data_IF_944885067193
#
_entry.id   IF_944885067193
#
_cell.length_a   1.000
_cell.length_b   1.000
_cell.length_c   1.000
_cell.angle_alpha   90.00
_cell.angle_beta   90.00
_cell.angle_gamma   90.00
#
_symmetry.space_group_name_H-M   'P 1'
#
loop_
_entity.id
_entity.type
_entity.pdbx_description
1 polymer ?
#
# COMPACT_ATOMS: atom_id res chain seq x y z
N UNK A 1 17.69 15.78 -3.14
CA UNK A 1 17.51 17.92 -3.39
C UNK A 1 16.64 17.90 -5.37
N UNK A 2 15.93 17.56 -5.76
CA UNK A 2 15.37 17.77 -6.88
C UNK A 2 14.16 18.78 -6.62
N UNK A 3 13.71 19.50 -6.64
CA UNK A 3 13.24 20.95 -7.16
C UNK A 3 12.22 20.67 -8.13
N UNK A 4 10.77 20.24 -8.37
CA UNK A 4 9.85 20.29 -9.40
C UNK A 4 9.35 21.84 -9.11
N UNK A 5 9.80 22.97 -9.84
CA UNK A 5 8.85 23.91 -9.83
C UNK A 5 7.99 23.90 -11.37
N UNK A 6 6.65 24.27 -10.33
CA UNK A 6 5.57 24.41 -11.70
C UNK A 6 5.79 25.45 -12.44
N UNK A 7 5.55 25.80 -13.65
CA UNK A 7 5.40 27.35 -14.36
C UNK A 7 4.04 28.15 -14.17
N UNK A 8 4.12 29.09 -13.28
CA UNK A 8 2.83 29.69 -13.49
C UNK A 8 2.84 30.99 -14.32
N UNK A 9 1.71 30.85 -14.83
CA UNK A 9 1.49 31.93 -16.43
C UNK A 9 1.07 33.28 -15.82
N UNK A 10 1.71 34.61 -16.07
CA UNK A 10 1.15 35.91 -15.70
C UNK A 10 0.42 36.19 -16.73
N UNK A 11 -0.54 36.50 -16.95
CA UNK A 11 -1.44 37.58 -18.27
C UNK A 11 -0.60 39.08 -18.42
N UNK A 12 -0.27 39.69 -19.34
CA UNK A 12 0.18 41.13 -19.47
C UNK A 12 -0.60 41.99 -19.14
N UNK A 13 -0.29 43.13 -18.49
CA UNK A 13 -1.27 44.00 -18.42
C UNK A 13 -1.11 44.86 -19.89
N UNK A 14 -1.88 45.41 -20.59
CA UNK A 14 -1.95 46.42 -21.53
C UNK A 14 -1.43 48.00 -20.59
N UNK A 15 -0.88 48.23 -21.52
CA UNK A 15 -0.77 49.72 -21.19
C UNK A 15 -0.59 50.78 -22.42
N UNK A 16 -2.10 51.59 -21.97
CA UNK A 16 -2.57 52.61 -22.68
C UNK A 16 -1.48 53.92 -23.44
N UNK A 17 -1.85 53.97 -24.62
CA UNK A 17 -1.15 55.19 -25.23
C UNK A 17 -2.21 56.68 -25.08
N UNK A 18 -2.35 57.83 -24.69
CA UNK A 18 -3.37 58.68 -25.30
C UNK A 18 -2.51 59.57 -26.36
N UNK A 19 -3.41 59.86 -27.03
CA UNK A 19 -2.73 60.90 -27.95
C UNK A 19 -3.77 62.44 -28.14
N UNK A 20 -3.72 63.57 -27.73
CA UNK A 20 -4.25 64.42 -28.27
C UNK A 20 -3.79 65.12 -29.16
N UNK A 21 -5.09 65.63 -30.25
CA UNK A 21 -4.54 66.84 -30.89
C UNK A 21 -6.14 66.77 -32.00
N UNK A 22 -6.74 68.16 -31.57
CA UNK A 22 -7.82 68.81 -32.19
C UNK A 22 -6.85 70.06 -32.96
N UNK A 23 -7.15 70.81 -34.15
CA UNK A 23 -8.61 71.40 -34.08
C UNK A 23 -8.99 71.61 -35.53
N UNK A 24 -9.99 72.07 -35.80
CA UNK A 24 -10.87 72.99 -36.87
C UNK A 24 -10.79 72.97 -38.27
N UNK A 25 -11.91 73.34 -39.04
CA UNK A 25 -12.25 74.34 -40.22
C UNK A 25 -13.08 74.18 -40.90
N UNK A 26 -14.00 74.54 -41.18
CA UNK A 26 -14.69 74.42 -42.58
C UNK A 26 -15.83 74.08 -42.91
N UNK A 27 -16.90 74.86 -42.36
CA UNK A 27 -18.10 74.56 -44.06
C UNK A 27 -18.32 75.74 -45.16
N UNK A 28 -18.76 75.78 -45.66
CA UNK A 28 -20.17 75.35 -46.40
C UNK A 28 -20.54 74.61 -47.80
N UNK A 29 -21.84 74.45 -47.71
CA UNK A 29 -22.66 74.47 -49.11
C UNK A 29 -22.80 73.62 -50.19
N UNK A 30 -23.27 73.13 -50.26
CA UNK A 30 -24.56 73.76 -51.15
C UNK A 30 -25.94 72.39 -51.29
N UNK A 31 -27.09 72.79 -51.23
CA UNK A 31 -28.32 71.70 -51.85
C UNK A 31 -28.24 71.79 -53.46
N UNK A 32 -28.85 70.63 -54.01
CA UNK A 32 -29.55 70.65 -55.15
C UNK A 32 -30.50 69.38 -54.71
N UNK A 33 -31.95 70.25 -55.30
CA UNK A 33 -32.59 68.60 -55.29
C UNK A 33 -32.91 68.82 -56.95
N UNK A 34 -33.34 67.66 -57.12
CA UNK A 34 -33.70 66.66 -58.16
C UNK A 34 -34.61 66.06 -57.87
N UNK A 35 -36.14 66.40 -58.19
CA UNK A 35 -37.34 65.81 -58.10
C UNK A 35 -37.19 65.17 -59.63
N UNK A 36 -37.46 63.80 -59.73
CA UNK A 36 -37.97 62.90 -60.32
C UNK A 36 -38.70 61.86 -60.63
N UNK A 37 -40.14 62.38 -61.09
CA UNK A 37 -41.14 61.50 -61.56
C UNK A 37 -41.09 59.73 -61.56
N UNK A 38 -41.67 59.54 -61.17
CA UNK A 38 -42.98 58.23 -60.95
C UNK A 38 -42.76 58.18 -62.59
N UNK A 39 -42.76 56.69 -62.37
CA UNK A 39 -43.29 56.10 -63.86
C UNK A 39 -43.55 54.67 -63.16
N UNK A 40 -44.42 53.76 -63.67
CA UNK A 40 -44.59 52.31 -62.80
C UNK A 40 -44.95 50.99 -63.56
N UNK A 41 -43.64 50.33 -63.30
CA UNK A 41 -44.38 48.61 -63.42
C UNK A 41 -42.69 48.15 -64.68
N UNK A 42 -43.20 46.99 -64.52
CA UNK A 42 -43.90 45.93 -64.95
C UNK A 42 -43.42 44.89 -63.99
N UNK A 43 -44.11 43.94 -62.94
CA UNK A 43 -44.15 42.60 -62.51
C UNK A 43 -43.78 41.86 -63.78
N UNK A 44 -43.09 40.63 -63.01
CA UNK A 44 -42.39 39.63 -63.10
C UNK A 44 -41.21 39.12 -63.13
N UNK A 45 -40.31 38.58 -62.73
CA UNK A 45 -39.50 37.91 -62.30
C UNK A 45 -39.26 36.99 -61.11
N UNK A 46 -38.77 35.68 -61.26
CA UNK A 46 -39.15 34.70 -60.45
C UNK A 46 -38.18 34.65 -59.31
N UNK A 47 -38.86 34.87 -58.36
CA UNK A 47 -38.03 34.64 -56.41
C UNK A 47 -37.25 33.86 -57.01
N UNK A 48 -36.36 34.07 -57.32
CA UNK A 48 -35.29 32.41 -57.22
C UNK A 48 -34.65 32.95 -55.52
N UNK A 49 -35.00 32.38 -54.79
CA UNK A 49 -35.02 32.37 -52.97
C UNK A 49 -34.40 30.95 -53.51
N UNK A 50 -32.83 30.95 -53.37
CA UNK A 50 -32.16 29.93 -53.52
C UNK A 50 -32.46 29.66 -51.73
N UNK A 51 -33.27 28.67 -51.38
CA UNK A 51 -33.28 27.99 -50.23
C UNK A 51 -32.18 27.51 -49.59
N UNK A 52 -31.09 28.26 -48.97
CA UNK A 52 -29.88 27.50 -48.46
C UNK A 52 -30.47 26.02 -47.36
N UNK A 53 -29.96 25.29 -48.05
CA UNK A 53 -29.76 23.57 -47.34
C UNK A 53 -29.91 24.11 -45.94
N UNK A 54 -30.41 23.40 -44.96
CA UNK A 54 -30.35 23.77 -43.33
C UNK A 54 -28.83 22.40 -43.76
N UNK A 55 -28.16 22.78 -42.45
CA UNK A 55 -27.13 22.13 -42.42
C UNK A 55 -27.16 20.55 -41.90
N UNK A 56 -27.38 20.09 -42.36
CA UNK A 56 -27.91 18.48 -42.31
C UNK A 56 -26.95 17.62 -40.83
N UNK A 57 -25.78 18.46 -40.72
CA UNK A 57 -24.83 17.96 -39.67
C UNK A 57 -25.28 17.99 -38.38
N UNK A 58 -25.80 18.89 -37.67
CA UNK A 58 -26.71 19.15 -36.30
C UNK A 58 -27.83 17.83 -35.80
N UNK A 59 -28.54 17.46 -37.20
CA UNK A 59 -29.03 16.12 -36.53
C UNK A 59 -28.20 15.01 -36.51
N UNK A 60 -27.26 14.58 -37.16
CA UNK A 60 -26.62 13.33 -37.65
C UNK A 60 -25.69 13.41 -35.94
N UNK A 61 -25.27 14.96 -35.80
CA UNK A 61 -24.09 14.93 -34.16
C UNK A 61 -25.26 14.23 -33.31
N UNK A 62 -26.32 15.14 -33.05
CA UNK A 62 -27.84 14.57 -31.79
C UNK A 62 -27.65 13.40 -32.33
N UNK A 63 -27.80 12.71 -33.47
CA UNK A 63 -28.06 11.12 -33.35
C UNK A 63 -26.54 9.95 -32.75
N UNK A 64 -26.04 10.78 -33.18
CA UNK A 64 -24.53 10.13 -32.35
C UNK A 64 -24.38 10.33 -31.28
N UNK A 65 -24.50 11.37 -30.58
CA UNK A 65 -24.71 11.57 -29.23
C UNK A 65 -25.87 10.76 -28.22
N UNK A 66 -26.84 10.58 -29.03
CA UNK A 66 -27.88 10.21 -28.47
C UNK A 66 -27.61 8.60 -28.54
N UNK A 67 -27.48 8.05 -29.50
CA UNK A 67 -26.79 6.66 -30.17
C UNK A 67 -25.86 5.77 -28.47
N UNK A 68 -24.32 7.23 -28.63
CA UNK A 68 -23.70 7.22 -28.02
C UNK A 68 -23.77 6.88 -26.08
N UNK A 69 -24.87 7.51 -25.92
CA UNK A 69 -25.44 8.12 -25.00
C UNK A 69 -26.06 6.47 -24.38
N UNK A 70 -27.19 6.29 -25.01
CA UNK A 70 -27.70 4.67 -24.99
C UNK A 70 -27.26 3.49 -24.94
N UNK A 71 -25.76 3.64 -26.11
CA UNK A 71 -24.95 2.30 -25.59
C UNK A 71 -24.12 2.62 -24.66
N UNK A 72 -23.81 3.46 -24.31
CA UNK A 72 -22.87 3.80 -22.62
C UNK A 72 -24.19 3.70 -21.45
N UNK A 73 -25.56 4.11 -21.40
CA UNK A 73 -26.31 3.72 -20.49
C UNK A 73 -26.79 2.14 -20.60
N UNK A 74 -26.30 1.42 -21.84
CA UNK A 74 -26.79 -0.07 -21.45
C UNK A 74 -25.52 -0.84 -20.56
N UNK A 75 -24.39 -0.44 -21.02
CA UNK A 75 -22.63 -0.80 -20.62
C UNK A 75 -22.70 -0.38 -19.27
N UNK A 76 -23.70 0.28 -18.69
CA UNK A 76 -23.67 0.41 -17.39
C UNK A 76 -24.48 0.24 -16.59
N UNK A 77 -25.68 -0.44 -17.39
CA UNK A 77 -26.56 -1.28 -16.70
C UNK A 77 -25.94 -2.80 -16.34
N UNK A 78 -25.25 -3.49 -17.65
CA UNK A 78 -24.46 -4.57 -18.01
C UNK A 78 -23.47 -4.42 -16.81
N UNK A 79 -22.78 -3.71 -16.67
CA UNK A 79 -21.79 -3.49 -15.50
C UNK A 79 -22.14 -3.56 -13.94
N UNK A 80 -23.42 -2.61 -14.26
CA UNK A 80 -24.09 -2.77 -12.87
C UNK A 80 -24.84 -4.03 -12.51
N UNK A 81 -25.06 -4.78 -13.35
CA UNK A 81 -26.17 -5.92 -13.22
C UNK A 81 -25.05 -7.05 -12.73
N UNK A 82 -23.81 -7.07 -13.46
CA UNK A 82 -22.72 -7.95 -13.39
C UNK A 82 -22.14 -7.91 -12.01
N UNK A 83 -22.01 -6.70 -11.30
CA UNK A 83 -21.27 -6.33 -9.91
C UNK A 83 -22.28 -6.95 -9.07
N UNK A 84 -23.61 -6.69 -9.31
CA UNK A 84 -24.56 -7.30 -8.16
C UNK A 84 -25.00 -8.55 -8.53
N UNK A 85 -24.77 -9.27 -9.46
CA UNK A 85 -24.93 -10.51 -9.98
C UNK A 85 -24.67 -11.81 -8.55
N UNK A 86 -25.66 -12.82 -8.30
CA UNK A 86 -25.76 -13.70 -7.64
C UNK A 86 -24.44 -14.78 -8.37
N UNK A 87 -23.99 -14.78 -9.58
CA UNK A 87 -22.95 -15.65 -10.08
C UNK A 87 -21.44 -14.61 -9.62
N UNK A 88 -21.67 -13.79 -9.55
CA UNK A 88 -20.23 -13.44 -8.22
C UNK A 88 -19.94 -13.30 -6.87
N UNK A 89 -21.45 -14.02 -6.51
CA UNK A 89 -21.12 -13.96 -5.02
C UNK A 89 -19.83 -15.24 -4.35
N UNK A 90 -19.59 -14.66 -3.81
CA UNK A 90 -18.58 -15.48 -2.75
C UNK A 90 -19.12 -17.00 -2.49
N UNK A 91 -18.50 -18.04 -3.10
CA UNK A 91 -19.38 -19.61 -2.37
C UNK A 91 -17.85 -20.07 -1.71
N UNK A 92 -16.88 -19.81 -2.27
CA UNK A 92 -15.58 -20.73 -1.82
C UNK A 92 -14.60 -19.80 -1.36
N UNK A 93 -14.03 -20.05 -0.38
CA UNK A 93 -12.88 -19.41 0.51
C UNK A 93 -11.96 -19.92 0.64
N UNK A 94 -10.72 -19.73 -0.08
CA UNK A 94 -9.47 -20.55 -0.25
C UNK A 94 -8.46 -20.03 0.60
N UNK A 95 -7.80 -20.87 1.59
CA UNK A 95 -6.56 -19.63 2.14
C UNK A 95 -5.46 -20.39 2.09
N UNK A 96 -4.52 -19.83 2.11
CA UNK A 96 -3.09 -20.01 1.59
C UNK A 96 -2.18 -19.25 2.66
N UNK A 97 -0.98 -19.02 2.76
CA UNK A 97 0.08 -18.50 3.90
C UNK A 97 -0.29 -19.21 5.24
N UNK A 98 -1.07 -19.94 5.66
CA UNK A 98 -0.96 -20.43 6.99
C UNK A 98 -0.22 -21.34 7.64
N UNK A 99 0.11 -21.71 8.68
CA UNK A 99 1.42 -22.27 9.14
C UNK A 99 1.17 -22.65 10.45
N UNK A 100 0.52 -21.69 11.35
CA UNK A 100 0.36 -22.02 12.81
C UNK A 100 -1.42 -21.96 12.73
N UNK A 101 -2.07 -21.04 12.26
CA UNK A 101 -3.90 -21.70 11.99
C UNK A 101 -4.02 -22.37 11.05
N UNK A 102 -5.23 -22.66 11.54
CA UNK A 102 -5.69 -23.63 10.79
C UNK A 102 -6.44 -22.91 9.76
N UNK A 103 -6.60 -23.22 8.41
CA UNK A 103 -7.06 -22.88 7.03
C UNK A 103 -8.92 -22.63 7.73
N UNK A 104 -9.43 -23.65 8.01
CA UNK A 104 -10.72 -23.59 8.83
C UNK A 104 -11.06 -22.68 9.69
N UNK A 105 -9.96 -22.10 10.49
CA UNK A 105 -10.57 -21.11 11.65
C UNK A 105 -11.07 -19.44 11.04
N UNK A 106 -9.50 -19.91 9.72
CA UNK A 106 -9.23 -18.49 9.20
C UNK A 106 -10.71 -18.37 8.05
N UNK A 107 -11.56 -19.67 7.57
CA UNK A 107 -12.39 -19.12 7.03
C UNK A 107 -13.96 -19.06 7.80
N UNK A 108 -13.86 -19.60 9.24
CA UNK A 108 -15.14 -19.05 10.10
C UNK A 108 -15.00 -18.06 10.45
N UNK A 109 -13.77 -17.02 10.96
CA UNK A 109 -13.90 -15.62 10.75
C UNK A 109 -14.42 -14.83 9.41
N UNK A 110 -14.05 -15.55 8.54
CA UNK A 110 -14.43 -15.32 7.17
C UNK A 110 -15.96 -15.42 6.88
N UNK A 111 -16.59 -16.13 7.96
CA UNK A 111 -18.48 -16.21 6.82
C UNK A 111 -19.36 -15.25 6.56
N UNK A 112 -18.57 -14.01 7.11
CA UNK A 112 -19.67 -13.10 7.01
C UNK A 112 -19.56 -11.97 5.72
N UNK A 113 -18.31 -13.07 4.75
CA UNK A 113 -18.18 -12.28 3.59
C UNK A 113 -18.45 -13.58 2.27
N UNK A 114 -18.99 -14.52 2.87
CA UNK A 114 -19.84 -15.77 1.83
C UNK A 114 -21.48 -14.89 1.45
N UNK A 115 -21.26 -14.71 0.15
CA UNK A 115 -22.71 -14.62 -0.65
C UNK A 115 -22.69 -13.21 -1.00
N UNK A 116 -21.43 -12.03 -0.59
CA UNK A 116 -21.43 -11.03 -0.96
C UNK A 116 -20.84 -11.06 -2.40
N UNK A 117 -20.83 -10.42 -3.18
CA UNK A 117 -20.79 -9.91 -4.49
C UNK A 117 -18.94 -9.81 -4.63
N UNK A 118 -18.31 -10.35 -5.31
CA UNK A 118 -16.57 -10.33 -5.43
C UNK A 118 -15.88 -9.18 -5.36
N UNK A 119 -17.00 -8.22 -6.36
CA UNK A 119 -16.10 -6.72 -6.70
C UNK A 119 -16.02 -5.91 -5.18
N UNK A 120 -17.54 -6.21 -4.22
CA UNK A 120 -17.62 -5.78 -3.18
C UNK A 120 -17.01 -5.99 -2.01
N UNK A 121 -16.09 -7.37 -1.96
CA UNK A 121 -15.14 -7.83 -0.73
C UNK A 121 -13.98 -6.90 -0.92
N UNK A 122 -13.58 -6.00 0.10
CA UNK A 122 -12.40 -5.14 0.70
C UNK A 122 -11.64 -6.05 1.47
N UNK A 123 -10.37 -5.78 0.90
CA UNK A 123 -8.75 -6.59 1.89
C UNK A 123 -9.47 -5.65 3.29
N UNK A 124 -9.87 -4.53 3.45
CA UNK A 124 -9.61 -3.60 4.67
C UNK A 124 -11.05 -4.72 5.67
N UNK A 125 -12.18 -4.95 4.99
CA UNK A 125 -12.82 -5.95 5.42
C UNK A 125 -13.00 -7.20 6.05
N UNK A 126 -11.42 -7.80 5.00
CA UNK A 126 -11.29 -8.94 5.09
C UNK A 126 -10.58 -9.19 6.80
N UNK A 127 -9.33 -7.90 6.61
CA UNK A 127 -8.77 -7.87 7.86
C UNK A 127 -9.21 -7.36 8.95
N UNK A 128 -10.45 -6.61 8.67
CA UNK A 128 -11.07 -6.47 10.36
C UNK A 128 -11.77 -7.27 10.76
N UNK A 129 -12.01 -8.59 9.95
CA UNK A 129 -12.48 -9.75 10.44
C UNK A 129 -11.48 -10.94 10.78
N UNK A 130 -10.57 -10.67 10.49
CA UNK A 130 -9.38 -11.74 10.77
C UNK A 130 -8.67 -10.99 12.41
N UNK A 131 -9.07 -9.77 12.53
CA UNK A 131 -8.54 -9.13 14.00
C UNK A 131 -8.29 -10.01 15.03
N UNK A 132 -9.48 -10.42 15.31
CA UNK A 132 -9.71 -11.74 16.17
C UNK A 132 -8.94 -12.66 16.82
N UNK A 133 -8.26 -13.18 15.41
CA UNK A 133 -6.94 -14.11 15.12
C UNK A 133 -5.45 -13.48 15.56
N UNK A 134 -4.93 -13.47 16.49
CA UNK A 134 -3.53 -12.62 16.79
C UNK A 134 -2.61 -12.82 16.45
N UNK A 135 -2.40 -14.63 15.33
CA UNK A 135 -1.35 -14.73 14.80
C UNK A 135 -1.59 -14.11 13.10
N UNK A 136 -2.63 -13.43 12.86
CA UNK A 136 -2.77 -12.84 11.67
C UNK A 136 -1.68 -11.70 11.47
N UNK A 137 -1.14 -11.08 10.92
CA UNK A 137 -0.18 -10.08 10.52
C UNK A 137 -0.78 -8.60 9.87
N UNK A 138 -1.33 -9.66 8.74
CA UNK A 138 -2.15 -8.50 7.50
C UNK A 138 -2.74 -9.68 6.51
N UNK A 139 -3.89 -9.84 5.79
CA UNK A 139 -4.30 -10.61 5.05
C UNK A 139 -4.70 -9.94 3.83
N UNK A 140 -4.06 -10.17 2.28
CA UNK A 140 -4.32 -9.57 1.13
C UNK A 140 -5.42 -10.72 0.58
N UNK A 141 -6.81 -10.05 -0.26
CA UNK A 141 -7.60 -10.85 -1.00
C UNK A 141 -7.39 -10.68 -2.52
N UNK A 142 -7.55 -11.93 -3.61
CA UNK A 142 -7.33 -11.81 -4.90
C UNK A 142 -9.12 -12.50 -4.86
N UNK A 143 -9.57 -11.79 -5.82
CA UNK A 143 -11.17 -12.02 -6.42
C UNK A 143 -10.48 -13.29 -7.48
N UNK A 144 -11.32 -14.56 -7.63
CA UNK A 144 -11.19 -15.79 -8.59
C UNK A 144 -12.68 -15.86 -8.97
N UNK A 145 -12.72 -15.09 -10.82
CA UNK A 145 -14.28 -15.22 -10.44
C UNK A 145 -14.46 -17.01 -11.49
N UNK A 146 -15.63 -17.19 -11.22
CA UNK A 146 -16.99 -16.58 -10.84
C UNK A 146 -17.70 -16.58 -9.13
N UNK A 147 -16.94 -17.31 -8.38
CA UNK A 147 -17.46 -17.08 -7.15
C UNK A 147 -16.28 -17.57 -5.81
N UNK A 148 -14.87 -17.12 -6.19
CA UNK A 148 -13.58 -18.02 -5.34
C UNK A 148 -13.23 -16.76 -4.87
N UNK A 149 -12.70 -16.61 -3.89
CA UNK A 149 -11.86 -15.77 -2.90
C UNK A 149 -10.83 -16.26 -2.51
N UNK A 150 -9.77 -16.15 -2.89
CA UNK A 150 -8.07 -16.40 -2.21
C UNK A 150 -8.00 -15.51 -1.45
N UNK A 151 -7.73 -15.76 -0.03
CA UNK A 151 -7.45 -15.25 0.85
C UNK A 151 -5.78 -15.30 1.52
N UNK A 152 -4.87 -14.96 0.95
CA UNK A 152 -3.75 -14.69 1.58
C UNK A 152 -3.15 -14.37 2.50
N UNK A 153 -2.85 -15.44 3.54
CA UNK A 153 -2.61 -14.70 5.38
C UNK A 153 -0.99 -14.76 5.34
N UNK A 154 -0.56 -13.53 5.80
CA UNK A 154 0.41 -13.74 6.36
C UNK A 154 0.67 -13.48 7.84
N UNK A 155 0.66 -14.71 8.73
CA UNK A 155 0.92 -15.34 9.53
C UNK A 155 2.13 -14.10 10.04
N UNK A 156 1.65 -13.81 11.90
CA UNK A 156 3.16 -13.23 12.33
C UNK A 156 3.60 -14.47 12.86
N UNK A 157 5.34 -14.04 12.76
CA UNK A 157 6.09 -15.28 13.15
C UNK A 157 6.84 -15.31 14.69
N UNK A 158 6.37 -16.00 15.39
CA UNK A 158 7.19 -15.76 16.98
C UNK A 158 8.42 -15.78 16.44
N UNK A 159 9.28 -14.77 17.02
CA UNK A 159 11.09 -14.77 17.60
C UNK A 159 11.34 -14.89 18.95
N UNK A 160 10.62 -14.84 19.44
CA UNK A 160 10.94 -14.95 21.83
C UNK A 160 10.14 -15.75 21.94
N UNK A 161 10.31 -16.38 23.38
CA UNK A 161 9.90 -16.40 24.52
C UNK A 161 9.95 -15.41 25.57
N UNK A 162 8.63 -15.43 26.37
CA UNK A 162 9.12 -14.12 27.30
C UNK A 162 8.03 -15.48 28.96
N UNK A 163 9.01 -15.16 29.39
CA UNK A 163 8.79 -15.91 30.78
C UNK A 163 7.44 -15.34 31.39
N UNK A 164 6.32 -16.10 32.13
CA UNK A 164 5.80 -15.35 32.34
C UNK A 164 4.77 -16.09 33.71
N UNK A 165 5.13 -16.33 34.78
CA UNK A 165 4.92 -17.15 36.04
C UNK A 165 5.34 -18.66 35.65
N UNK A 166 4.93 -19.58 35.16
CA UNK A 166 5.35 -20.64 34.74
C UNK A 166 5.13 -21.55 33.51
N UNK A 167 4.38 -20.37 32.59
CA UNK A 167 4.30 -20.40 31.26
C UNK A 167 5.49 -20.06 30.77
N UNK A 168 5.48 -20.02 28.81
CA UNK A 168 6.25 -19.56 28.18
C UNK A 168 5.75 -18.86 26.98
N UNK A 169 5.76 -18.01 26.91
CA UNK A 169 4.78 -17.31 26.33
C UNK A 169 5.29 -16.63 25.04
N UNK A 170 5.08 -17.01 23.44
CA UNK A 170 5.59 -16.90 22.03
C UNK A 170 5.54 -15.27 21.88
N UNK A 171 6.22 -14.59 21.33
CA UNK A 171 5.62 -13.49 20.82
C UNK A 171 6.52 -12.79 19.78
N UNK A 172 6.06 -12.21 18.75
CA UNK A 172 6.52 -11.95 17.58
C UNK A 172 7.27 -10.37 17.56
N UNK A 173 8.19 -9.68 16.81
CA UNK A 173 8.67 -8.87 16.84
C UNK A 173 8.02 -7.35 16.93
N UNK A 174 6.60 -7.18 17.48
CA UNK A 174 6.19 -6.20 17.29
C UNK A 174 5.42 -6.09 19.00
N UNK A 175 5.66 -7.86 19.52
CA UNK A 175 5.42 -8.35 21.41
C UNK A 175 4.03 -8.86 21.13
N UNK A 176 3.75 -8.74 20.06
CA UNK A 176 2.27 -9.56 20.04
C UNK A 176 2.23 -10.99 20.85
N UNK A 177 1.68 -11.43 21.77
CA UNK A 177 1.48 -12.45 22.41
C UNK A 177 0.59 -13.93 21.05
N UNK A 178 1.52 -14.77 20.57
CA UNK A 178 1.18 -15.95 19.68
C UNK A 178 0.76 -16.45 20.45
N UNK A 179 0.72 -17.24 21.64
CA UNK A 179 0.29 -18.40 22.10
C UNK A 179 1.57 -18.71 23.29
N UNK A 180 1.19 -19.95 24.27
CA UNK A 180 1.93 -20.36 25.28
C UNK A 180 2.18 -21.81 25.70
N UNK A 181 3.05 -21.90 25.75
CA UNK A 181 3.93 -23.26 26.24
C UNK A 181 4.39 -23.16 27.73
N UNK A 182 4.32 -24.60 28.07
CA UNK A 182 4.62 -25.06 29.44
C UNK A 182 6.37 -24.83 29.40
N UNK A 183 6.44 -25.68 28.06
CA UNK A 183 8.08 -26.45 27.59
C UNK A 183 9.11 -25.53 26.82
N UNK A 184 9.71 -24.52 27.33
CA UNK A 184 10.66 -24.10 26.38
C UNK A 184 11.43 -24.87 25.44
N UNK A 185 11.45 -26.08 25.55
CA UNK A 185 12.27 -26.96 24.96
C UNK A 185 11.51 -27.74 23.72
N UNK A 186 9.86 -27.32 24.01
CA UNK A 186 9.12 -27.46 22.49
C UNK A 186 9.31 -26.58 21.73
N UNK A 187 9.62 -25.36 22.09
CA UNK A 187 10.05 -24.37 20.76
C UNK A 187 11.37 -23.74 20.75
N UNK A 188 11.99 -24.15 19.43
CA UNK A 188 13.38 -23.43 18.95
C UNK A 188 13.71 -22.00 18.98
N UNK A 189 13.11 -21.27 20.12
CA UNK A 189 13.57 -20.09 20.32
C UNK A 189 13.69 -19.25 21.69
N UNK A 190 14.69 -18.58 21.24
CA UNK A 190 15.51 -18.04 23.36
C UNK A 190 14.40 -17.12 23.82
N UNK A 191 14.79 -17.56 25.12
CA UNK A 191 13.93 -16.48 26.28
C UNK A 191 14.63 -15.16 25.93
N UNK A 192 13.71 -14.14 26.29
CA UNK A 192 14.03 -12.69 26.28
C UNK A 192 14.13 -12.72 27.54
N UNK A 193 14.97 -12.24 28.52
CA UNK A 193 15.14 -11.85 29.62
C UNK A 193 15.40 -10.17 30.06
N UNK A 194 13.54 -9.73 30.03
CA UNK A 194 13.90 -8.21 29.73
C UNK A 194 12.32 -7.94 31.25
N UNK A 195 12.49 -9.15 32.00
CA UNK A 195 11.47 -9.07 33.15
C UNK A 195 10.07 -9.09 32.79
N UNK A 196 8.98 -8.97 33.72
CA UNK A 196 7.83 -9.42 33.82
C UNK A 196 7.25 -8.21 33.35
N UNK A 197 6.62 -8.34 31.56
CA UNK A 197 5.70 -7.13 31.55
C UNK A 197 6.54 -6.31 30.49
N UNK A 198 7.50 -6.76 30.23
CA UNK A 198 8.91 -5.48 29.38
C UNK A 198 8.48 -5.49 27.52
N UNK A 199 7.39 -6.35 27.09
CA UNK A 199 7.09 -6.28 25.86
C UNK A 199 7.25 -4.64 25.07
N UNK A 200 6.82 -3.55 25.69
CA UNK A 200 6.57 -2.48 25.29
C UNK A 200 7.87 -1.67 25.52
N UNK A 201 8.93 -2.01 26.20
CA UNK A 201 10.10 -1.29 26.57
C UNK A 201 10.95 -1.29 25.09
N UNK A 202 11.88 -0.10 25.20
CA UNK A 202 12.74 0.00 24.11
C UNK A 202 13.98 -1.31 23.92
N UNK A 203 14.04 -1.52 25.55
CA UNK A 203 14.51 -3.16 25.50
C UNK A 203 14.32 -4.44 24.72
N UNK A 204 12.92 -4.50 24.61
CA UNK A 204 12.60 -5.68 24.31
C UNK A 204 12.49 -5.24 22.62
N UNK A 205 12.31 -3.80 22.28
CA UNK A 205 12.14 -3.68 20.90
C UNK A 205 13.68 -4.16 19.98
N UNK A 206 14.55 -3.81 20.78
CA UNK A 206 16.12 -3.80 20.35
C UNK A 206 15.92 -5.29 20.07
N UNK A 207 15.93 -6.33 20.86
CA UNK A 207 16.12 -7.62 21.36
C UNK A 207 15.36 -7.97 20.28
N UNK A 208 14.00 -7.84 19.85
CA UNK A 208 13.27 -8.55 18.99
C UNK A 208 13.41 -8.07 17.99
N UNK A 209 14.25 -6.72 17.06
CA UNK A 209 14.59 -6.19 16.03
C UNK A 209 15.51 -7.39 15.63
N UNK A 210 16.55 -7.24 16.86
CA UNK A 210 17.76 -8.14 16.54
C UNK A 210 17.42 -9.55 16.25
N UNK A 211 16.78 -10.21 16.79
CA UNK A 211 15.89 -12.13 17.00
C UNK A 211 15.52 -12.27 15.74
N UNK A 212 14.63 -10.93 15.27
CA UNK A 212 13.53 -11.24 14.02
C UNK A 212 14.94 -11.03 12.90
N UNK A 213 16.31 -10.82 12.34
CA UNK A 213 17.15 -10.50 11.34
C UNK A 213 17.78 -11.72 11.46
N UNK A 214 18.31 -12.54 12.75
CA UNK A 214 18.89 -13.95 12.57
C UNK A 214 17.85 -14.64 11.62
N UNK A 215 18.66 -15.64 10.69
CA UNK A 215 18.41 -16.88 10.02
C UNK A 215 17.78 -18.29 11.17
N UNK A 216 16.86 -18.64 10.90
CA UNK A 216 16.19 -19.98 11.67
C UNK A 216 17.01 -21.00 12.55
N UNK A 217 18.00 -21.24 11.87
CA UNK A 217 19.25 -21.91 11.96
C UNK A 217 20.21 -21.65 13.09
N UNK A 218 20.28 -20.24 13.35
CA UNK A 218 21.24 -19.14 13.88
C UNK A 218 20.13 -19.28 15.27
N UNK A 219 19.07 -18.48 15.45
CA UNK A 219 18.05 -18.87 16.20
C UNK A 219 17.97 -19.86 17.18
N UNK A 220 17.65 -20.68 16.41
CA UNK A 220 17.46 -22.02 17.34
C UNK A 220 18.63 -22.69 18.19
N UNK A 221 20.16 -22.14 17.78
CA UNK A 221 20.87 -21.88 18.61
C UNK A 221 21.27 -21.27 19.78
N UNK A 222 20.29 -20.07 19.97
CA UNK A 222 20.13 -19.41 21.16
C UNK A 222 19.49 -19.57 22.37
N UNK A 223 19.88 -19.28 23.06
CA UNK A 223 19.08 -19.44 24.35
C UNK A 223 18.47 -18.68 25.30
N UNK A 224 19.02 -17.75 25.27
CA UNK A 224 18.95 -16.42 25.84
C UNK A 224 19.04 -15.14 25.10
N UNK A 225 18.13 -13.82 25.09
CA UNK A 225 18.56 -12.96 24.82
C UNK A 225 18.21 -11.59 25.86
N UNK A 226 19.35 -10.68 26.20
CA UNK A 226 19.18 -9.69 27.11
C UNK A 226 19.65 -8.23 26.76
N UNK A 227 19.22 -7.46 27.24
CA UNK A 227 20.09 -5.86 26.96
C UNK A 227 19.88 -4.85 28.24
N UNK A 228 21.35 -4.44 28.08
CA UNK A 228 21.49 -3.32 29.32
C UNK A 228 21.13 -2.29 28.93
N UNK A 229 20.69 -1.94 27.61
CA UNK A 229 20.28 -0.63 26.51
C UNK A 229 20.08 -1.19 25.52
N UNK A 230 19.39 -0.49 24.68
CA UNK A 230 18.91 -0.60 23.19
C UNK A 230 20.49 -0.89 22.22
N UNK A 231 21.31 -0.56 22.86
CA UNK A 231 22.50 -0.67 22.19
C UNK A 231 23.84 -1.76 22.23
N UNK A 232 23.22 -2.10 23.60
CA UNK A 232 24.08 -3.19 24.03
C UNK A 232 23.39 -4.41 24.15
N UNK A 233 22.63 -5.53 23.30
CA UNK A 233 21.96 -6.79 22.87
C UNK A 233 22.98 -7.78 23.05
N UNK A 234 22.96 -8.14 23.56
CA UNK A 234 23.82 -9.88 24.13
C UNK A 234 22.95 -11.23 23.93
N UNK A 235 23.70 -11.67 23.20
CA UNK A 235 22.41 -13.30 22.71
C UNK A 235 23.47 -14.59 23.50
N UNK A 236 23.15 -15.21 24.23
CA UNK A 236 23.52 -16.75 24.48
C UNK A 236 23.35 -17.64 23.94
N UNK A 237 23.85 -18.55 23.43
CA UNK A 237 24.14 -19.72 23.06
C UNK A 237 23.14 -20.98 23.77
N UNK A 238 22.98 -22.02 23.64
CA UNK A 238 22.85 -22.96 23.88
C UNK A 238 24.40 -24.15 24.35
N UNK A 239 25.05 -23.78 23.58
CA UNK A 239 26.56 -24.24 23.96
C UNK A 239 27.05 -23.23 25.41
N UNK A 240 26.15 -22.60 25.61
CA UNK A 240 27.56 -21.38 26.88
C UNK A 240 27.52 -20.56 26.29
N UNK A 241 28.45 -20.51 24.92
CA UNK A 241 28.63 -19.19 24.58
C UNK A 241 28.11 -17.86 24.50
N UNK A 242 28.57 -16.63 24.76
CA UNK A 242 27.91 -15.47 24.07
C UNK A 242 28.31 -14.61 22.80
N UNK A 243 27.40 -14.39 22.46
CA UNK A 243 27.62 -13.39 21.22
C UNK A 243 26.68 -11.80 21.58
N UNK A 244 28.32 -10.90 21.29
CA UNK A 244 27.83 -9.51 21.68
C UNK A 244 27.51 -8.64 20.45
N UNK A 245 26.49 -8.30 20.16
CA UNK A 245 25.85 -7.64 18.95
C UNK A 245 25.85 -6.11 19.25
N UNK A 246 25.74 -5.92 20.10
CA UNK A 246 25.59 -3.94 20.10
C UNK A 246 24.28 -3.72 19.62
N UNK A 247 24.42 -2.59 19.08
CA UNK A 247 22.87 -2.23 18.47
C UNK A 247 22.65 -2.88 17.23
N UNK A 248 21.23 -1.91 16.91
CA UNK A 248 20.17 -2.63 15.74
C UNK A 248 20.69 -2.02 14.47
N UNK A 249 21.85 -0.92 14.54
CA UNK A 249 22.87 -0.73 13.08
C UNK A 249 23.01 -1.62 12.41
N UNK A 250 23.47 -1.84 11.19
CA UNK A 250 24.08 -2.93 9.80
C UNK A 250 23.68 -4.51 10.87
N UNK A 251 22.39 -4.57 11.14
CA UNK A 251 21.89 -5.65 11.50
C UNK A 251 21.95 -7.32 10.44
N UNK A 252 21.74 -6.85 9.82
CA UNK A 252 21.73 -7.94 7.64
C UNK A 252 23.48 -7.99 8.05
N UNK A 253 24.26 -7.25 8.11
CA UNK A 253 25.92 -7.39 8.31
C UNK A 253 26.33 -8.31 8.77
N UNK A 254 25.94 -7.93 10.49
CA UNK A 254 26.03 -8.73 12.05
C UNK A 254 25.54 -9.95 11.55
N UNK A 255 24.43 -10.24 11.00
CA UNK A 255 23.78 -11.34 11.02
C UNK A 255 24.55 -12.69 10.22
N UNK A 256 25.40 -12.03 8.99
CA UNK A 256 25.35 -12.64 8.21
C UNK A 256 27.08 -12.68 8.80
N UNK A 257 28.00 -12.18 9.28
CA UNK A 257 29.04 -12.24 10.02
C UNK A 257 28.84 -13.06 11.19
N UNK A 258 28.01 -13.53 12.11
CA UNK A 258 27.69 -14.27 13.07
C UNK A 258 27.11 -15.81 12.53
N UNK A 259 26.65 -15.65 11.32
CA UNK A 259 26.57 -16.83 10.60
C UNK A 259 27.67 -17.68 10.04
N UNK A 260 28.66 -16.75 9.39
CA UNK A 260 30.14 -17.44 9.23
C UNK A 260 30.66 -18.01 10.49
N UNK A 261 31.21 -16.55 11.61
CA UNK A 261 31.95 -17.30 12.23
C UNK A 261 31.27 -18.67 12.95
N UNK A 262 29.81 -18.61 13.35
CA UNK A 262 29.17 -20.22 13.75
C UNK A 262 29.70 -21.31 12.91
N UNK A 263 29.67 -21.07 11.60
CA UNK A 263 30.40 -22.27 10.94
C UNK A 263 31.63 -22.56 10.38
N UNK A 264 32.76 -21.90 11.44
CA UNK A 264 34.07 -21.59 11.53
C UNK A 264 34.41 -23.10 12.07
N UNK A 265 35.44 -24.13 11.51
CA UNK A 265 35.78 -25.22 12.56
C UNK A 265 36.42 -24.31 13.85
N UNK A 266 36.04 -25.24 15.15
CA UNK A 266 36.93 -24.79 16.04
C UNK A 266 37.63 -25.43 15.87
N UNK A 267 39.11 -23.92 16.44
CA UNK A 267 40.50 -24.49 16.79
C UNK A 267 40.32 -25.18 18.09
N UNK A 268 40.58 -26.69 18.44
CA UNK A 268 41.15 -27.25 19.29
C UNK A 268 42.34 -25.82 20.16
N UNK A 269 42.79 -25.10 19.84
CA UNK A 269 43.89 -24.11 20.59
C UNK A 269 43.55 -23.60 21.30
N UNK A 270 42.30 -23.00 20.65
CA UNK A 270 41.97 -21.55 21.08
C UNK A 270 40.34 -21.79 20.97
N UNK A 271 40.16 -21.91 22.73
CA UNK A 271 38.50 -22.05 22.92
C UNK A 271 37.75 -20.89 22.47
N UNK A 272 36.77 -20.92 22.07
CA UNK A 272 36.02 -19.31 21.52
C UNK A 272 35.02 -19.42 22.70
N UNK A 273 34.75 -18.49 23.53
CA UNK A 273 33.66 -18.28 24.52
C UNK A 273 32.77 -17.02 24.04
N UNK A 274 33.58 -15.88 23.44
CA UNK A 274 32.78 -14.96 22.94
C UNK A 274 32.83 -14.96 21.42
N UNK A 275 31.85 -14.21 20.59
CA UNK A 275 31.54 -13.77 19.20
C UNK A 275 31.30 -12.76 19.44
N UNK A 276 32.04 -11.28 19.11
CA UNK A 276 31.99 -10.51 18.65
C UNK A 276 31.47 -9.68 17.69
N UNK A 277 30.08 -9.37 17.17
CA UNK A 277 29.95 -9.11 16.02
C UNK A 277 29.14 -7.23 16.06
N UNK A 278 29.60 -6.35 17.19
CA UNK A 278 29.50 -5.20 17.19
C UNK A 278 29.75 -4.42 15.87
N UNK A 279 30.68 -4.84 15.47
CA UNK A 279 31.83 -4.20 14.24
C UNK A 279 31.56 -5.32 13.37
N UNK A 280 30.39 -4.78 12.71
CA UNK A 280 30.74 -6.40 11.37
C UNK A 280 31.62 -6.51 10.51
N UNK A 281 32.30 -5.52 9.85
CA UNK A 281 33.07 -5.23 9.15
C UNK A 281 34.49 -5.57 10.04
N UNK A 282 34.79 -5.82 10.92
CA UNK A 282 35.52 -6.19 11.81
C UNK A 282 35.27 -7.37 13.19
N UNK A 283 34.17 -8.56 13.34
CA UNK A 283 34.02 -9.61 14.01
C UNK A 283 35.21 -10.16 14.52
N UNK A 284 35.57 -10.29 15.49
CA UNK A 284 36.11 -11.57 16.41
C UNK A 284 35.89 -12.42 17.16
N UNK A 285 36.60 -12.97 17.86
CA UNK A 285 36.22 -14.21 18.50
C UNK A 285 37.19 -14.01 19.69
N UNK A 286 36.57 -14.14 20.95
CA UNK A 286 37.83 -14.28 22.24
C UNK A 286 37.31 -15.49 23.09
#
# INVERSE_FOLDING_TARGET
VASTRKPTFKPAADSGRENKGRPAGGSPASVISAQRSVEPSPKNGPDNVIAFPEPKGKRKRRLLLWTFAIVSAFVAVLITGAIYSPVLAVRTITVDGTKLLTPEDVQKALTAVEGKPLPQVSGQEVNELLKPLVQVRSATVEARPPSELLVHVNERVPVALLKQGDTFVMVDVDGVQLGATQDQSAVALPLIDAGAGATNTGLFKAIAAVLNTLPADVLARMSTASAASPDAVELKLVDGKTVVWGNAEDKELKAKALEALLKMPPDPKVPVNVYDVSVPRHPFTK
#
